data_IF_123751678033
#
_entry.id   IF_123751678033
#
_cell.length_a   1.000
_cell.length_b   1.000
_cell.length_c   1.000
_cell.angle_alpha   90.00
_cell.angle_beta   90.00
_cell.angle_gamma   90.00
#
_symmetry.space_group_name_H-M   'P 1'
#
loop_
_entity.id
_entity.type
_entity.pdbx_description
1 polymer ?
#
# COMPACT_ATOMS: atom_id res chain seq x y z
N UNK A 1 -8.33 13.05 3.15
CA UNK A 1 -7.55 12.11 2.27
C UNK A 1 -8.03 10.73 2.38
N UNK A 2 -8.55 9.44 1.53
CA UNK A 2 -8.40 8.39 2.16
C UNK A 2 -7.18 7.42 1.82
N UNK A 3 -6.02 8.30 2.25
CA UNK A 3 -4.86 7.53 2.58
C UNK A 3 -4.20 7.16 3.77
N UNK A 4 -4.94 8.24 4.87
CA UNK A 4 -4.57 8.13 6.43
C UNK A 4 -6.12 8.50 7.23
N UNK A 5 -6.36 7.29 8.09
CA UNK A 5 -5.51 5.64 8.01
C UNK A 5 -5.59 4.74 6.84
N UNK A 6 -5.11 3.84 6.52
CA UNK A 6 -5.17 3.04 6.09
C UNK A 6 -6.60 2.04 5.63
N UNK A 7 -7.06 2.40 4.43
CA UNK A 7 -8.60 1.64 4.19
C UNK A 7 -8.94 0.78 3.89
N UNK A 8 -7.29 -0.34 3.15
CA UNK A 8 -7.27 -1.23 2.75
C UNK A 8 -7.27 -2.77 4.15
N UNK A 9 -8.04 -4.15 3.60
CA UNK A 9 -9.00 -4.69 4.28
C UNK A 9 -7.51 -5.78 3.86
N UNK A 10 -6.95 -6.62 5.15
CA UNK A 10 -6.26 -7.24 5.27
C UNK A 10 -6.50 -8.37 3.53
N UNK A 11 -7.69 -9.05 4.43
CA UNK A 11 -8.03 -9.68 2.81
C UNK A 11 -7.75 -9.38 1.48
N UNK A 12 -8.32 -7.90 1.40
CA UNK A 12 -7.99 -7.47 0.01
C UNK A 12 -6.26 -7.27 -0.63
N UNK A 13 -5.86 -7.25 0.45
CA UNK A 13 -4.12 -7.69 0.23
C UNK A 13 -4.05 -8.55 0.14
N UNK A 14 -4.05 -9.87 0.91
CA UNK A 14 -3.69 -11.12 0.72
C UNK A 14 -4.38 -11.86 -0.51
N UNK A 15 -5.31 -11.38 -1.24
CA UNK A 15 -5.28 -12.08 -2.15
C UNK A 15 -5.05 -11.00 -3.46
N UNK A 16 -4.47 -9.81 -3.37
CA UNK A 16 -4.02 -9.39 -4.50
C UNK A 16 -1.93 -9.92 -4.31
N UNK A 17 -1.86 -10.12 -3.40
CA UNK A 17 -0.50 -10.79 -3.29
C UNK A 17 -0.53 -12.49 -3.63
N UNK A 18 -1.28 -12.86 -3.45
CA UNK A 18 -1.71 -14.52 -3.94
C UNK A 18 -1.84 -14.25 -5.09
N UNK A 19 -2.40 -13.25 -6.41
CA UNK A 19 -2.79 -13.67 -7.45
C UNK A 19 -1.62 -13.60 -7.80
N UNK A 20 -1.37 -14.16 -9.51
CA UNK A 20 -0.44 -14.32 -10.24
C UNK A 20 0.44 -13.25 -10.57
N UNK A 21 0.19 -12.14 -9.96
CA UNK A 21 0.45 -10.73 -10.32
C UNK A 21 2.53 -10.88 -10.26
N UNK A 22 3.08 -9.90 -11.31
CA UNK A 22 4.55 -10.01 -11.06
C UNK A 22 5.06 -8.90 -9.77
N UNK A 23 4.48 -8.95 -8.70
CA UNK A 23 4.81 -8.42 -7.26
C UNK A 23 5.32 -9.55 -6.67
N UNK A 24 5.41 -10.74 -7.16
CA UNK A 24 5.88 -11.88 -6.71
C UNK A 24 7.31 -11.90 -6.35
N UNK A 25 7.86 -11.00 -6.22
CA UNK A 25 9.95 -12.24 -5.90
C UNK A 25 9.09 -11.29 -4.44
N UNK A 26 10.01 -13.37 -3.71
CA UNK A 26 9.71 -13.01 -2.69
C UNK A 26 9.98 -11.63 -1.42
N UNK A 27 9.59 -10.62 -1.34
CA UNK A 27 9.73 -9.46 -0.67
C UNK A 27 8.59 -9.34 0.23
N UNK A 28 8.98 -9.45 1.38
CA UNK A 28 7.89 -8.91 2.04
C UNK A 28 7.02 -7.81 2.45
N UNK A 29 5.65 -7.95 2.49
CA UNK A 29 5.19 -6.60 2.15
C UNK A 29 5.43 -6.23 3.41
N UNK A 30 5.63 -4.26 3.16
CA UNK A 30 6.16 -3.37 3.59
C UNK A 30 4.97 -1.99 3.77
N UNK A 31 5.19 -1.82 5.00
CA UNK A 31 4.06 -0.67 4.85
C UNK A 31 3.63 0.66 3.39
N UNK A 32 4.88 0.83 3.24
CA UNK A 32 4.97 1.67 1.77
C UNK A 32 4.40 0.67 0.73
N UNK A 33 4.44 -0.28 0.42
CA UNK A 33 3.78 -0.92 -0.66
C UNK A 33 2.21 -0.11 -0.48
N UNK A 34 2.02 -0.63 0.52
CA UNK A 34 0.40 -0.48 1.26
C UNK A 34 -0.15 0.65 0.76
N UNK A 35 0.76 1.81 1.09
CA UNK A 35 0.35 3.46 1.26
C UNK A 35 0.20 3.55 -0.08
N UNK A 36 1.49 2.91 -1.42
CA UNK A 36 1.13 3.03 -2.63
C UNK A 36 -0.51 2.39 -3.03
N UNK A 37 -0.64 1.26 -2.88
CA UNK A 37 -1.99 0.82 -3.42
C UNK A 37 -2.91 1.75 -2.85
N UNK A 38 -3.10 2.52 -2.04
CA UNK A 38 -3.73 3.42 -1.62
C UNK A 38 -4.08 4.44 -2.46
N UNK A 39 -2.66 4.69 -2.55
CA UNK A 39 -2.33 6.09 -3.65
C UNK A 39 -2.73 5.41 -4.87
N UNK A 40 -2.17 4.63 -5.67
CA UNK A 40 -3.24 4.42 -6.73
C UNK A 40 -4.41 4.14 -6.95
N UNK A 41 -5.17 3.76 -5.77
CA UNK A 41 -6.40 3.49 -6.36
C UNK A 41 -7.19 5.04 -5.79
N UNK A 42 -6.66 5.92 -4.98
CA UNK A 42 -6.90 7.00 -4.59
C UNK A 42 -7.26 7.76 -5.88
N UNK A 43 -5.90 8.17 -6.62
CA UNK A 43 -5.73 8.75 -8.12
C UNK A 43 -6.54 8.22 -9.25
N UNK A 44 -7.12 6.76 -8.99
CA UNK A 44 -7.63 6.28 -9.81
C UNK A 44 -9.07 7.00 -9.82
N UNK A 45 -9.72 7.14 -8.56
CA UNK A 45 -10.79 7.33 -7.94
C UNK A 45 -11.21 8.91 -8.80
N UNK A 46 -9.80 9.67 -8.11
CA UNK A 46 -10.09 11.09 -9.07
C UNK A 46 -9.34 11.16 -10.30
N UNK A 47 -9.71 10.02 -11.53
CA UNK A 47 -9.49 10.56 -12.80
C UNK A 47 -7.92 10.42 -13.02
N UNK A 48 -6.60 10.25 -12.17
CA UNK A 48 -5.24 10.27 -12.47
C UNK A 48 -4.68 9.39 -12.27
N UNK A 49 -4.46 8.71 -13.92
CA UNK A 49 -3.75 7.16 -14.68
C UNK A 49 -2.45 7.13 -14.82
N UNK A 50 -1.61 8.60 -14.84
CA UNK A 50 -0.22 8.90 -14.85
C UNK A 50 0.70 8.05 -14.01
N UNK A 51 1.28 7.16 -13.76
CA UNK A 51 2.10 6.22 -13.20
C UNK A 51 3.25 7.26 -12.40
N UNK A 52 3.91 7.68 -13.18
CA UNK A 52 4.46 9.10 -12.67
C UNK A 52 3.99 10.48 -12.04
N UNK A 53 3.18 11.07 -11.86
CA UNK A 53 2.55 11.18 -11.18
C UNK A 53 1.99 10.09 -9.50
N UNK A 54 1.36 9.29 -10.10
CA UNK A 54 0.91 8.60 -8.39
C UNK A 54 2.17 7.94 -7.86
N UNK A 55 3.21 7.71 -8.77
CA UNK A 55 4.91 7.35 -7.85
C UNK A 55 5.13 8.46 -7.16
N UNK A 56 5.58 9.88 -8.03
CA UNK A 56 5.52 11.54 -7.29
C UNK A 56 4.81 11.68 -5.74
N UNK A 57 3.31 10.91 -6.01
CA UNK A 57 2.25 11.48 -4.79
C UNK A 57 2.54 10.33 -4.29
N UNK A 58 2.71 8.97 -4.07
CA UNK A 58 3.02 7.89 -3.17
C UNK A 58 4.62 8.25 -1.87
N UNK A 59 5.75 8.66 -3.26
CA UNK A 59 6.87 9.22 -2.62
C UNK A 59 6.79 10.51 -1.48
N UNK A 60 6.19 11.31 -2.23
CA UNK A 60 5.71 12.89 -1.45
C UNK A 60 5.48 12.63 -0.06
N UNK A 61 3.97 11.63 0.12
CA UNK A 61 3.13 11.24 1.23
C UNK A 61 3.93 10.54 2.20
N UNK A 62 4.77 9.16 1.42
CA UNK A 62 5.05 8.80 2.51
C UNK A 62 6.37 9.25 3.46
N UNK A 63 7.15 10.37 2.50
CA UNK A 63 8.23 11.34 3.18
C UNK A 63 7.46 12.12 4.64
N UNK A 64 6.35 12.59 3.99
CA UNK A 64 6.14 13.76 5.02
C UNK A 64 4.76 13.43 6.05
N UNK A 65 4.96 12.07 5.73
CA UNK A 65 3.90 11.48 6.95
C UNK A 65 4.37 11.38 7.88
N UNK A 66 3.76 11.46 8.92
CA UNK A 66 4.37 11.55 11.01
C UNK A 66 4.58 9.85 10.93
N UNK A 67 5.38 9.87 12.52
CA UNK A 67 5.31 8.51 12.75
C UNK A 67 4.18 7.72 12.50
N UNK A 68 3.19 8.10 13.29
CA UNK A 68 1.59 7.20 13.71
C UNK A 68 1.40 7.20 12.67
N UNK A 69 0.95 7.98 11.12
CA UNK A 69 0.80 7.61 10.00
C UNK A 69 1.75 6.25 9.37
N UNK A 70 2.92 6.35 9.43
CA UNK A 70 3.87 5.63 8.55
C UNK A 70 3.09 3.87 10.21
N UNK A 71 3.08 3.96 11.35
CA UNK A 71 2.88 2.68 11.95
C UNK A 71 1.56 2.06 11.97
N UNK A 72 0.66 2.74 11.36
CA UNK A 72 -0.64 2.10 10.93
C UNK A 72 0.13 1.51 9.57
N UNK A 73 0.42 1.56 8.75
CA UNK A 73 0.51 0.84 7.09
C UNK A 73 1.91 -0.31 7.75
N UNK A 74 3.17 0.04 8.39
CA UNK A 74 3.29 -0.97 9.16
C UNK A 74 2.98 -2.13 9.71
N UNK A 75 2.03 -1.89 10.57
CA UNK A 75 1.18 -2.89 11.42
C UNK A 75 0.29 -3.94 10.78
N UNK A 76 -0.22 -2.72 9.53
CA UNK A 76 -1.45 -3.82 8.60
C UNK A 76 -0.33 -4.63 7.87
N UNK A 77 0.75 -4.46 7.27
CA UNK A 77 1.90 -4.69 6.65
C UNK A 77 2.68 -6.92 7.54
N UNK A 78 2.51 -5.82 8.75
CA UNK A 78 3.26 -7.12 9.99
C UNK A 78 1.66 -8.42 9.85
N UNK A 79 0.67 -7.37 10.22
CA UNK A 79 -0.51 -8.78 10.23
C UNK A 79 -0.51 -9.62 8.55
N UNK A 80 -0.46 -8.70 7.33
CA UNK A 80 -0.23 -9.68 6.45
C UNK A 80 0.65 -10.37 6.16
N UNK A 81 1.88 -9.97 6.43
CA UNK A 81 3.10 -11.26 6.54
C UNK A 81 2.51 -11.77 7.21
N UNK A 82 2.10 -11.77 8.20
CA UNK A 82 1.94 -13.26 9.20
C UNK A 82 0.74 -14.47 8.46
N UNK A 83 -0.23 -13.80 7.64
CA UNK A 83 -1.25 -14.91 6.57
C UNK A 83 -0.74 -15.45 5.34
N UNK A 84 0.43 -14.30 4.81
CA UNK A 84 1.07 -14.76 3.55
C UNK A 84 2.14 -15.91 3.79
N UNK A 85 3.01 -15.71 4.51
CA UNK A 85 4.00 -16.66 5.22
C UNK A 85 3.63 -17.85 6.22
N UNK A 86 2.68 -18.36 6.22
CA UNK A 86 2.12 -19.46 6.25
C UNK A 86 1.62 -20.24 5.33
#
# INVERSE_FOLDING_TARGET
TLIFPPSLSTEEIVLRFNSKSPFRSHKKCHGFMLLKISVVKECQRLGENNKTIIKCAADYLWRNSTSQEKSEYIDLAQRVNTLILK
#
